data_IF_453495718558
#
_entry.id   IF_453495718558
#
_cell.length_a   1.000
_cell.length_b   1.000
_cell.length_c   1.000
_cell.angle_alpha   90.00
_cell.angle_beta   90.00
_cell.angle_gamma   90.00
#
_symmetry.space_group_name_H-M   'P 1'
#
loop_
_entity.id
_entity.type
_entity.pdbx_description
1 polymer ?
#
# COMPACT_ATOMS: atom_id res chain seq x y z
N UNK A 1 6.56 23.72 7.04
CA UNK A 1 5.55 24.18 6.28
C UNK A 1 3.73 23.77 6.74
N UNK A 2 3.22 24.36 6.77
CA UNK A 2 1.71 23.97 6.51
C UNK A 2 1.25 23.39 5.21
N UNK A 3 0.59 22.57 5.03
CA UNK A 3 0.03 21.93 4.10
C UNK A 3 -0.17 20.50 3.81
N UNK A 4 -1.25 20.21 3.04
CA UNK A 4 -1.43 18.60 3.14
C UNK A 4 -0.91 17.80 2.57
N UNK A 5 -0.61 16.28 2.86
CA UNK A 5 0.12 15.38 2.16
C UNK A 5 -1.25 14.07 1.98
N UNK A 6 -0.77 13.85 0.55
CA UNK A 6 -1.12 12.80 0.34
C UNK A 6 -0.15 11.55 -0.09
N UNK A 7 -0.07 10.71 0.36
CA UNK A 7 0.51 9.15 0.21
C UNK A 7 -0.81 8.31 -0.37
N UNK A 8 -0.19 7.22 -1.31
CA UNK A 8 -0.58 5.82 -2.17
C UNK A 8 0.27 4.80 -1.50
N UNK A 9 -0.67 4.10 -0.34
CA UNK A 9 0.29 3.01 -0.04
C UNK A 9 -0.58 1.70 -0.48
N UNK A 10 0.60 0.57 0.20
CA UNK A 10 0.00 -0.83 0.48
C UNK A 10 1.02 -1.51 0.85
N UNK A 11 0.66 -2.55 1.42
CA UNK A 11 1.44 -3.56 2.27
C UNK A 11 2.53 -2.90 3.20
N UNK A 12 3.01 -3.53 3.96
CA UNK A 12 4.13 -2.93 4.92
C UNK A 12 4.92 -2.00 4.68
N UNK A 13 5.23 -1.76 3.33
CA UNK A 13 5.97 -0.59 3.12
C UNK A 13 5.91 0.46 3.51
N UNK A 14 4.51 0.52 2.75
CA UNK A 14 3.73 1.44 2.81
C UNK A 14 3.14 2.09 4.67
N UNK A 15 2.92 1.17 4.99
CA UNK A 15 1.87 1.34 6.15
C UNK A 15 3.31 2.32 7.32
N UNK A 16 4.47 1.61 6.93
CA UNK A 16 5.73 2.15 7.83
C UNK A 16 6.36 3.46 7.96
N UNK A 17 6.13 3.88 5.82
CA UNK A 17 6.34 5.35 5.98
C UNK A 17 5.08 6.47 6.09
N UNK A 18 3.97 5.60 6.05
CA UNK A 18 3.02 6.59 6.66
C UNK A 18 3.01 7.19 8.04
N UNK A 19 3.72 6.31 8.56
CA UNK A 19 3.28 6.16 10.49
C UNK A 19 4.74 7.11 10.29
N UNK A 20 6.13 7.52 9.72
CA UNK A 20 7.11 7.71 9.28
C UNK A 20 6.46 9.21 8.97
N UNK A 21 5.79 9.63 8.05
CA UNK A 21 4.77 11.17 7.79
C UNK A 21 4.11 11.39 9.07
N UNK A 22 3.13 10.87 10.02
CA UNK A 22 3.01 11.14 11.14
C UNK A 22 3.81 11.81 12.37
N UNK A 23 5.17 11.18 12.04
CA UNK A 23 6.38 11.23 13.38
C UNK A 23 7.04 13.02 12.85
N UNK A 24 6.29 13.53 11.49
CA UNK A 24 7.00 14.88 11.05
C UNK A 24 6.20 15.64 10.46
N UNK A 25 4.53 15.65 10.46
CA UNK A 25 3.35 16.21 10.11
C UNK A 25 2.41 16.36 11.17
N UNK A 26 1.37 16.99 11.19
CA UNK A 26 0.14 16.49 12.23
C UNK A 26 -0.46 15.52 10.90
N UNK A 27 -1.42 14.57 12.10
CA UNK A 27 -1.89 13.35 11.43
C UNK A 27 -3.33 14.11 10.12
N UNK A 28 -3.47 14.75 11.37
CA UNK A 28 -4.55 15.89 10.28
C UNK A 28 -4.26 16.21 8.85
N UNK A 29 -2.88 16.46 8.33
CA UNK A 29 -2.76 17.00 6.85
C UNK A 29 -2.05 15.69 6.11
N UNK A 30 -2.52 14.69 6.65
CA UNK A 30 -1.80 13.35 5.94
C UNK A 30 -3.26 12.75 5.36
N UNK A 31 -3.39 12.38 3.77
CA UNK A 31 -4.59 11.33 3.65
C UNK A 31 -3.70 10.19 2.82
N UNK A 32 -3.76 9.11 3.12
CA UNK A 32 -3.46 7.90 2.94
C UNK A 32 -4.44 7.29 1.86
N UNK A 33 -3.88 7.27 0.39
CA UNK A 33 -5.06 5.97 -0.42
C UNK A 33 -4.80 4.94 -0.50
N UNK A 34 -5.17 3.77 0.22
CA UNK A 34 -4.70 2.55 0.03
C UNK A 34 -5.18 1.72 -0.56
N UNK A 35 -4.12 1.15 -1.36
CA UNK A 35 -4.25 -0.34 -2.28
C UNK A 35 -5.40 -0.91 -1.38
N UNK A 36 -6.55 -1.78 -2.52
CA UNK A 36 -7.89 -2.68 -2.16
C UNK A 36 -7.68 -3.85 -2.75
N UNK A 37 -6.65 -3.77 -4.03
CA UNK A 37 -6.64 -4.99 -4.80
C UNK A 37 -6.25 -6.25 -4.26
N UNK A 38 -5.86 -5.93 -3.28
CA UNK A 38 -5.57 -7.54 -2.11
C UNK A 38 -6.66 -7.77 -1.43
N UNK A 39 -8.02 -7.29 -1.54
CA UNK A 39 -9.01 -7.10 -0.55
C UNK A 39 -9.71 -8.85 -1.09
N UNK A 40 -10.24 -9.37 -0.23
CA UNK A 40 -11.00 -10.46 -0.89
C UNK A 40 -12.23 -11.48 -0.10
N UNK A 41 -12.52 -12.30 -0.59
CA UNK A 41 -13.58 -12.66 1.06
C UNK A 41 -12.93 -14.21 1.26
N UNK A 42 -13.03 -14.48 2.47
CA UNK A 42 -12.58 -15.71 2.73
C UNK A 42 -13.41 -15.71 4.37
N UNK A 43 -13.75 -17.36 4.11
CA UNK A 43 -14.72 -17.77 4.90
C UNK A 43 -16.02 -17.07 5.04
N UNK A 44 -16.37 -16.49 4.01
CA UNK A 44 -17.75 -15.25 4.24
C UNK A 44 -17.22 -14.14 4.65
N UNK A 45 -16.29 -13.93 5.15
CA UNK A 45 -15.27 -12.74 5.73
C UNK A 45 -14.85 -11.67 4.66
N UNK A 46 -15.31 -10.53 4.79
CA UNK A 46 -14.40 -9.37 3.70
C UNK A 46 -13.30 -9.08 4.36
N UNK A 47 -11.80 -9.25 4.04
CA UNK A 47 -10.88 -8.99 4.23
C UNK A 47 -10.16 -7.88 3.45
N UNK A 48 -9.80 -6.98 4.20
CA UNK A 48 -8.74 -5.84 3.40
C UNK A 48 -7.43 -5.60 3.95
N UNK A 49 -6.29 -6.61 3.46
CA UNK A 49 -4.92 -6.79 4.27
C UNK A 49 -4.13 -5.67 4.32
N UNK A 50 -4.16 -4.44 3.08
CA UNK A 50 -3.18 -3.24 3.38
C UNK A 50 -4.16 -1.96 4.42
N UNK A 51 -5.54 -2.10 4.17
CA UNK A 51 -6.22 -1.34 5.18
C UNK A 51 -6.13 -1.60 6.30
N UNK A 52 -6.33 -3.02 6.96
CA UNK A 52 -5.39 -3.82 7.87
C UNK A 52 -4.21 -3.41 8.26
N UNK A 53 -3.37 -3.61 7.67
CA UNK A 53 -1.91 -3.34 8.17
C UNK A 53 -1.83 -2.17 8.57
N UNK A 54 -2.35 -1.17 7.89
CA UNK A 54 -1.93 -0.08 8.10
C UNK A 54 -3.05 0.65 9.31
N UNK A 55 -4.16 0.68 9.43
CA UNK A 55 -4.26 0.46 10.88
C UNK A 55 -3.96 -0.09 12.17
N UNK A 56 -3.06 -1.14 11.97
CA UNK A 56 -2.42 -2.15 13.02
C UNK A 56 -1.01 -1.59 12.65
N UNK A 57 -0.44 -0.92 11.97
CA UNK A 57 0.45 -0.34 12.03
C UNK A 57 0.41 1.13 12.59
N UNK A 58 -0.22 2.01 12.51
CA UNK A 58 -0.32 3.73 12.89
C UNK A 58 -0.88 3.33 14.31
N UNK A 59 -1.80 2.07 14.58
CA UNK A 59 -2.20 2.20 16.18
C UNK A 59 -1.18 1.85 16.70
N UNK A 60 0.00 1.17 16.87
CA UNK A 60 0.91 0.65 17.64
C UNK A 60 0.20 -0.88 18.21
N UNK A 61 -0.25 -1.21 16.64
CA UNK A 61 -1.19 -2.70 17.35
C UNK A 61 -0.67 -3.82 16.01
N UNK A 62 0.31 -3.65 15.12
CA UNK A 62 0.65 -4.66 14.28
C UNK A 62 2.31 -5.49 15.16
N UNK A 63 1.93 -6.82 14.64
CA UNK A 63 3.45 -7.53 15.55
C UNK A 63 4.49 -7.55 15.01
N UNK A 64 5.36 -7.07 15.70
CA UNK A 64 6.55 -6.90 15.28
C UNK A 64 7.27 -8.16 15.33
N UNK A 65 7.03 -9.56 15.90
CA UNK A 65 7.50 -11.12 15.76
C UNK A 65 7.03 -11.54 14.31
N UNK A 66 5.80 -11.13 14.06
CA UNK A 66 5.22 -12.06 12.96
C UNK A 66 5.52 -11.25 11.52
N UNK A 67 5.27 -9.81 11.71
CA UNK A 67 5.54 -9.14 10.42
C UNK A 67 4.43 -8.68 9.83
N UNK A 68 3.43 -9.54 10.03
CA UNK A 68 2.05 -9.50 9.54
C UNK A 68 1.21 -9.20 11.14
N UNK A 69 -0.09 -8.68 10.46
CA UNK A 69 -1.10 -9.03 11.58
C UNK A 69 -1.03 -8.33 12.69
N UNK A 70 -1.49 -8.81 13.97
CA UNK A 70 -1.34 -8.39 14.98
C UNK A 70 -0.85 -8.92 16.65
N UNK A 71 -0.41 -8.03 17.19
CA UNK A 71 0.41 -7.96 18.30
C UNK A 71 -0.65 -8.89 19.37
N UNK A 72 -0.22 -9.94 20.01
CA UNK A 72 -0.85 -10.76 21.18
C UNK A 72 -2.27 -11.58 20.50
N UNK A 73 -2.31 -11.82 19.17
CA UNK A 73 -2.84 -12.93 18.40
C UNK A 73 -3.02 -13.87 19.42
N UNK A 74 -4.04 -14.92 19.05
CA UNK A 74 -4.62 -16.20 19.65
C UNK A 74 -4.95 -17.36 18.23
N UNK A 75 -4.66 -18.01 17.92
CA UNK A 75 -4.79 -18.77 16.62
C UNK A 75 -6.46 -19.96 17.40
N UNK A 76 -7.32 -19.81 18.47
CA UNK A 76 -8.04 -20.91 18.61
C UNK A 76 -9.08 -21.09 17.53
N UNK A 77 -9.22 -19.76 17.26
CA UNK A 77 -10.35 -19.84 15.76
C UNK A 77 -9.81 -20.70 14.60
N UNK A 78 -8.75 -20.82 13.97
CA UNK A 78 -8.23 -20.97 13.11
C UNK A 78 -7.85 -23.14 13.98
N UNK A 79 -7.44 -22.90 14.80
CA UNK A 79 -7.16 -24.70 15.11
C UNK A 79 -8.17 -25.19 15.08
N UNK A 80 -9.64 -24.42 15.48
CA UNK A 80 -11.36 -25.14 15.97
C UNK A 80 -11.75 -25.79 14.08
N UNK A 81 -11.22 -24.64 13.47
CA UNK A 81 -11.21 -24.62 11.66
C UNK A 81 -10.89 -25.93 11.11
N UNK A 82 -9.76 -25.91 11.39
CA UNK A 82 -8.31 -27.09 11.47
C UNK A 82 -9.14 -28.08 11.69
N UNK A 83 -10.01 -28.70 12.61
CA UNK A 83 -10.54 -29.40 13.46
C UNK A 83 -11.54 -30.34 12.85
N UNK A 84 -11.85 -29.19 11.67
CA UNK A 84 -13.21 -29.51 11.30
C UNK A 84 -12.83 -29.43 9.34
N UNK A 85 -11.47 -29.57 9.28
CA UNK A 85 -11.26 -29.68 7.80
C UNK A 85 -11.30 -28.67 6.97
N UNK A 86 -11.57 -27.54 7.56
CA UNK A 86 -11.37 -25.87 6.98
C UNK A 86 -10.11 -25.74 6.60
N UNK A 87 -10.77 -24.40 5.16
CA UNK A 87 -9.46 -23.73 5.23
C UNK A 87 -8.32 -22.94 5.84
N UNK A 88 -7.04 -23.37 6.02
CA UNK A 88 -5.87 -23.20 7.00
C UNK A 88 -5.07 -21.99 6.13
N UNK A 89 -4.77 -21.80 4.87
CA UNK A 89 -4.02 -21.28 4.22
C UNK A 89 -3.82 -19.74 4.27
N UNK A 90 -4.59 -19.67 4.34
CA UNK A 90 -5.00 -17.71 5.45
C UNK A 90 -5.31 -18.04 6.95
N UNK A 91 -4.13 -17.47 7.82
CA UNK A 91 -4.86 -17.32 9.17
C UNK A 91 -5.05 -16.39 9.58
N UNK A 92 -6.08 -16.36 10.11
CA UNK A 92 -7.09 -15.12 10.89
C UNK A 92 -7.09 -15.71 12.65
N UNK A 93 -6.02 -14.24 13.01
CA UNK A 93 -6.19 -14.09 14.35
C UNK A 93 -7.32 -13.94 15.43
N UNK A 94 -7.72 -14.11 16.36
CA UNK A 94 -9.05 -13.93 17.31
C UNK A 94 -9.16 -12.69 16.97
N UNK A 95 -8.50 -11.62 17.52
CA UNK A 95 -8.47 -10.27 17.38
C UNK A 95 -8.20 -9.83 16.15
N UNK A 96 -7.67 -10.02 15.02
CA UNK A 96 -8.04 -9.75 13.59
C UNK A 96 -9.59 -10.19 13.00
N UNK A 97 -9.69 -11.39 13.76
CA UNK A 97 -11.39 -11.76 13.21
C UNK A 97 -12.52 -10.68 13.69
N UNK A 98 -12.09 -9.76 14.81
CA UNK A 98 -13.14 -8.60 15.23
C UNK A 98 -13.51 -7.75 14.11
N UNK A 99 -12.12 -7.25 13.56
CA UNK A 99 -12.28 -6.10 12.35
C UNK A 99 -12.97 -6.71 11.30
N UNK A 100 -12.66 -8.25 10.74
CA UNK A 100 -13.30 -8.69 9.74
C UNK A 100 -14.98 -9.09 9.74
N UNK A 101 -15.23 -9.40 11.12
CA UNK A 101 -16.31 -9.98 10.90
C UNK A 101 -17.20 -8.59 11.07
N UNK A 102 -17.25 -7.47 11.82
CA UNK A 102 -17.47 -6.45 12.16
C UNK A 102 -17.62 -5.18 10.14
N UNK A 103 -16.50 -5.56 9.55
CA UNK A 103 -16.74 -4.88 8.31
C UNK A 103 -17.61 -5.85 7.41
N UNK A 104 -17.76 -7.08 7.77
CA UNK A 104 -18.70 -7.73 6.75
C UNK A 104 -19.92 -7.45 7.04
N UNK A 105 -19.79 -7.13 8.69
CA UNK A 105 -21.66 -6.80 8.94
C UNK A 105 -22.08 -5.64 8.62
N UNK A 106 -21.23 -4.33 8.35
CA UNK A 106 -21.51 -3.19 8.16
C UNK A 106 -21.17 -2.93 6.16
N UNK A 107 -20.68 -3.50 5.85
CA UNK A 107 -20.97 -4.40 4.55
C UNK A 107 -21.93 -4.54 3.61
N UNK A 108 -22.64 -5.41 4.32
CA UNK A 108 -23.72 -6.34 4.63
C UNK A 108 -24.98 -5.52 4.89
N UNK A 109 -24.61 -4.74 5.36
CA UNK A 109 -25.88 -3.77 5.88
C UNK A 109 -26.17 -2.38 5.10
N UNK A 110 -25.00 -2.15 3.82
CA UNK A 110 -25.06 -1.25 2.67
C UNK A 110 -24.23 0.28 3.34
N UNK A 111 -23.20 -0.44 4.46
CA UNK A 111 -22.52 0.90 4.54
C UNK A 111 -21.12 0.57 3.58
N UNK A 112 -20.17 1.64 2.66
CA UNK A 112 -19.12 1.38 2.41
C UNK A 112 -17.59 1.08 3.03
N UNK A 113 -17.00 0.60 2.24
CA UNK A 113 -15.36 0.40 2.81
C UNK A 113 -14.88 1.48 3.18
N UNK A 114 -15.23 2.84 2.41
CA UNK A 114 -14.50 4.19 3.22
C UNK A 114 -15.31 4.38 4.39
N UNK A 115 -16.49 4.31 4.54
CA UNK A 115 -17.41 4.40 5.91
C UNK A 115 -16.93 3.79 6.93
N UNK A 116 -17.15 2.30 6.61
CA UNK A 116 -15.73 1.23 7.78
C UNK A 116 -14.39 1.78 8.34
N UNK A 117 -13.92 2.26 7.36
CA UNK A 117 -12.34 2.31 7.46
C UNK A 117 -11.92 3.99 8.07
N UNK A 118 -13.20 4.99 7.71
CA UNK A 118 -12.74 5.96 8.94
C UNK A 118 -13.62 5.80 9.99
N UNK A 119 -14.28 4.69 10.06
CA UNK A 119 -14.55 4.20 11.48
C UNK A 119 -14.05 3.59 12.56
N UNK A 120 -13.22 2.81 11.71
CA UNK A 120 -11.81 1.82 12.73
C UNK A 120 -10.85 3.07 12.46
N UNK A 121 -10.36 3.89 11.92
CA UNK A 121 -9.94 4.96 12.19
C UNK A 121 -9.61 5.86 13.41
N UNK A 122 -11.41 6.58 13.26
CA UNK A 122 -11.64 6.93 14.00
C UNK A 122 -11.28 6.24 15.43
N UNK A 123 -11.94 5.01 15.74
CA UNK A 123 -12.45 4.32 17.18
C UNK A 123 -10.68 4.11 17.65
N UNK A 124 -9.99 4.10 16.50
CA UNK A 124 -8.46 4.00 17.15
C UNK A 124 -7.31 5.38 17.32
N UNK A 125 -8.40 6.39 17.17
CA UNK A 125 -7.97 7.72 17.28
C UNK A 125 -6.37 8.02 16.47
N UNK A 126 -6.20 7.84 15.18
CA UNK A 126 -5.72 7.96 13.97
C UNK A 126 -4.84 9.46 13.56
N UNK A 127 -6.27 9.84 13.83
CA UNK A 127 -6.25 11.37 13.76
C UNK A 127 -6.05 11.62 12.18
N UNK A 128 -5.16 10.62 10.80
CA UNK A 128 -5.42 10.37 9.59
C UNK A 128 -6.57 10.23 8.94
N UNK A 129 -6.54 11.15 7.63
CA UNK A 129 -7.75 10.25 6.69
C UNK A 129 -7.37 8.80 6.10
N UNK A 130 -7.51 8.10 5.96
CA UNK A 130 -7.25 6.55 5.14
C UNK A 130 -8.29 6.38 4.50
N UNK A 131 -8.36 6.47 3.16
CA UNK A 131 -9.28 6.06 2.26
C UNK A 131 -8.59 4.73 1.14
N UNK A 132 -9.77 4.08 0.84
CA UNK A 132 -9.41 3.07 0.02
C UNK A 132 -9.45 3.56 -1.21
N UNK A 133 -8.61 3.49 -2.01
CA UNK A 133 -8.65 3.75 -3.45
C UNK A 133 -10.29 3.79 -4.16
N UNK A 134 -10.78 2.54 -3.76
CA UNK A 134 -12.49 2.38 -4.64
C UNK A 134 -12.80 1.64 -3.26
N UNK A 135 -14.66 2.07 -3.34
CA UNK A 135 -15.54 1.36 -2.53
C UNK A 135 -16.01 0.01 -3.27
N UNK A 136 -15.51 -0.13 -5.01
CA UNK A 136 -15.84 -0.76 -5.74
C UNK A 136 -15.01 -1.88 -5.59
N UNK A 137 -15.65 -3.32 -5.90
CA UNK A 137 -14.65 -4.32 -5.72
C UNK A 137 -13.37 -4.45 -6.81
N UNK A 138 -12.44 -4.56 -7.11
CA UNK A 138 -10.71 -4.49 -7.25
C UNK A 138 -10.31 -5.57 -7.19
N UNK A 139 -9.95 -6.90 -7.53
CA UNK A 139 -8.92 -7.74 -7.57
C UNK A 139 -7.69 -8.16 -8.26
N UNK A 140 -6.41 -8.16 -7.98
CA UNK A 140 -5.68 -8.43 -8.21
C UNK A 140 -5.46 -10.03 -8.41
N UNK A 141 -5.29 -10.40 -9.37
CA UNK A 141 -5.26 -11.65 -10.42
C UNK A 141 -3.55 -11.58 -10.86
N UNK A 142 -3.00 -12.67 -10.86
CA UNK A 142 -1.77 -13.07 -11.50
C UNK A 142 -1.95 -14.18 -12.20
N UNK A 143 -1.31 -14.10 -13.79
CA UNK A 143 -1.21 -15.29 -14.61
C UNK A 143 -0.18 -15.82 -14.00
N UNK A 144 -0.19 -17.05 -14.34
CA UNK A 144 1.23 -17.65 -13.97
C UNK A 144 1.60 -18.91 -14.78
N UNK A 145 2.91 -19.58 -14.69
CA UNK A 145 2.75 -20.73 -15.44
C UNK A 145 2.54 -21.70 -14.55
N UNK A 146 1.53 -21.73 -13.56
CA UNK A 146 0.93 -22.65 -12.71
C UNK A 146 -0.61 -22.37 -13.10
N UNK A 147 -0.92 -21.50 -13.77
CA UNK A 147 -2.38 -21.05 -14.25
C UNK A 147 -2.78 -19.82 -13.60
N UNK A 148 -3.76 -19.07 -14.01
CA UNK A 148 -4.46 -18.01 -12.89
C UNK A 148 -4.49 -18.16 -11.45
N UNK A 149 -4.02 -17.00 -11.19
CA UNK A 149 -4.28 -17.54 -9.31
C UNK A 149 -5.01 -15.98 -9.06
N UNK A 150 -5.66 -15.84 -8.14
CA UNK A 150 -5.85 -15.15 -7.28
C UNK A 150 -5.09 -14.05 -6.50
N UNK A 151 -4.94 -12.87 -6.05
CA UNK A 151 -3.37 -12.69 -5.38
C UNK A 151 -2.83 -13.32 -3.83
N UNK A 152 -4.35 -13.29 -2.88
CA UNK A 152 -3.85 -13.88 -2.29
C UNK A 152 -3.50 -15.65 -2.06
N UNK A 153 -3.96 -16.28 -3.12
CA UNK A 153 -3.34 -17.70 -3.09
C UNK A 153 -2.11 -17.74 -3.93
N UNK A 154 -1.82 -17.08 -4.99
CA UNK A 154 -0.41 -16.80 -4.89
C UNK A 154 0.58 -16.36 -3.89
N UNK A 155 0.19 -15.50 -3.10
CA UNK A 155 1.34 -14.46 -2.22
C UNK A 155 1.04 -15.82 -0.93
N UNK A 156 0.31 -16.09 -0.12
CA UNK A 156 -0.04 -16.63 1.31
C UNK A 156 0.66 -18.18 0.91
N UNK A 157 -0.96 -18.85 0.35
CA UNK A 157 -0.93 -20.39 -0.21
C UNK A 157 0.16 -21.17 -0.81
N UNK A 158 0.75 -20.00 -2.16
CA UNK A 158 1.55 -20.55 -2.58
C UNK A 158 3.25 -20.29 -2.55
N UNK A 159 3.14 -18.42 -1.44
CA UNK A 159 4.28 -18.33 -1.28
C UNK A 159 5.39 -17.43 -2.28
N UNK A 160 4.37 -17.19 -3.02
CA UNK A 160 4.85 -16.68 -4.55
C UNK A 160 5.51 -17.29 -5.60
N UNK A 161 5.61 -18.79 -5.37
CA UNK A 161 6.62 -19.58 -5.87
C UNK A 161 6.55 -20.19 -7.41
N UNK A 162 5.08 -19.38 -7.76
CA UNK A 162 4.90 -19.68 -9.55
C UNK A 162 4.95 -18.52 -10.22
N UNK A 163 5.49 -18.54 -11.13
CA UNK A 163 6.23 -17.23 -11.97
C UNK A 163 5.67 -17.20 -12.70
N UNK A 164 5.24 -15.77 -12.60
CA UNK A 164 4.46 -15.02 -12.85
C UNK A 164 4.46 -14.21 -14.33
N UNK A 165 3.67 -14.25 -15.04
CA UNK A 165 3.43 -13.95 -16.91
C UNK A 165 2.57 -12.64 -16.81
N UNK A 166 1.86 -12.73 -15.88
CA UNK A 166 0.65 -11.32 -16.11
C UNK A 166 0.51 -10.98 -14.84
N UNK A 167 -0.45 -9.20 -14.83
CA UNK A 167 -1.01 -8.92 -13.75
C UNK A 167 -2.72 -8.48 -14.42
N UNK A 168 -3.36 -8.66 -13.87
CA UNK A 168 -4.33 -8.08 -13.85
C UNK A 168 -5.54 -7.65 -12.68
N UNK A 169 -5.94 -6.68 -12.79
CA UNK A 169 -6.66 -5.92 -11.76
C UNK A 169 -8.37 -6.11 -12.24
N UNK A 170 -9.31 -7.09 -11.80
CA UNK A 170 -10.36 -7.49 -12.42
C UNK A 170 -11.09 -6.37 -11.48
N UNK A 171 -12.65 -6.18 -12.37
CA UNK A 171 -12.98 -4.72 -12.11
C UNK A 171 -12.61 -3.23 -11.86
N UNK A 172 -11.34 -3.21 -12.51
CA UNK A 172 -10.67 -1.64 -12.64
C UNK A 172 -11.62 -1.26 -13.37
N UNK A 173 -12.06 -1.29 -14.44
CA UNK A 173 -11.98 -0.79 -15.55
C UNK A 173 -13.80 -0.19 -15.12
N UNK A 174 -14.37 -0.82 -14.20
CA UNK A 174 -15.70 -0.45 -13.96
C UNK A 174 -15.47 0.30 -12.56
N UNK A 175 -14.56 -0.08 -11.74
CA UNK A 175 -15.02 0.70 -10.78
C UNK A 175 -14.51 2.49 -10.22
N UNK A 176 -14.73 3.03 -9.47
CA UNK A 176 -14.91 4.28 -9.32
C UNK A 176 -13.93 5.32 -7.88
N UNK A 177 -12.99 5.90 -7.96
CA UNK A 177 -12.57 6.48 -6.97
C UNK A 177 -13.64 6.85 -5.90
N UNK A 178 -12.82 6.18 -4.82
CA UNK A 178 -13.70 6.14 -3.53
C UNK A 178 -13.94 8.17 -2.41
N UNK A 179 -15.02 7.90 -2.43
CA UNK A 179 -15.34 9.37 -1.64
C UNK A 179 -14.24 10.08 -1.40
N UNK A 180 -13.55 11.26 -1.61
CA UNK A 180 -12.44 12.10 -1.42
C UNK A 180 -10.90 11.71 -1.87
N UNK A 181 -11.41 10.69 -2.76
CA UNK A 181 -9.56 10.21 -3.24
C UNK A 181 -9.13 11.33 -4.16
N UNK A 182 -10.08 11.89 -5.48
CA UNK A 182 -9.91 12.62 -6.30
C UNK A 182 -9.57 14.19 -6.03
N UNK A 183 -10.51 14.60 -4.62
CA UNK A 183 -10.11 15.65 -4.00
C UNK A 183 -8.72 16.28 -3.41
N UNK A 184 -8.24 15.01 -2.61
CA UNK A 184 -7.31 15.14 -1.74
C UNK A 184 -6.52 15.02 -3.04
N UNK A 185 -5.89 14.02 -3.86
CA UNK A 185 -5.10 14.47 -5.16
C UNK A 185 -5.18 15.74 -5.89
N UNK A 186 -6.10 16.64 -6.08
CA UNK A 186 -6.44 17.70 -6.78
C UNK A 186 -6.28 19.10 -5.91
N UNK A 187 -6.29 18.84 -4.26
CA UNK A 187 -6.50 20.08 -3.41
C UNK A 187 -5.17 21.09 -3.63
N UNK A 188 -5.58 22.23 -3.93
CA UNK A 188 -4.67 23.36 -4.08
C UNK A 188 -4.22 23.40 -2.46
N UNK A 189 -4.39 23.04 -1.55
CA UNK A 189 -3.49 22.80 -0.33
C UNK A 189 -2.79 21.75 0.20
N UNK A 190 -3.25 20.57 -1.01
CA UNK A 190 -1.84 19.46 -1.00
C UNK A 190 -0.47 20.13 -1.68
N UNK A 191 0.47 19.86 -1.20
CA UNK A 191 2.00 20.36 -1.41
C UNK A 191 2.56 19.46 -1.65
N UNK A 192 2.83 17.78 -1.55
CA UNK A 192 3.14 17.28 -1.76
C UNK A 192 2.39 15.68 -1.97
N UNK A 193 2.70 14.81 -3.01
CA UNK A 193 2.11 13.57 -2.88
C UNK A 193 3.24 12.53 -3.17
N UNK A 194 3.06 11.59 -2.13
CA UNK A 194 4.05 10.53 -2.12
C UNK A 194 3.54 9.19 -2.70
N UNK A 195 4.35 8.84 -3.30
CA UNK A 195 4.03 6.93 -3.31
C UNK A 195 5.09 6.49 -2.64
N UNK A 196 4.33 5.63 -1.70
CA UNK A 196 5.14 4.98 -1.16
C UNK A 196 6.01 3.02 -1.26
N UNK A 197 7.20 3.04 -0.65
CA UNK A 197 8.18 2.19 -1.11
C UNK A 197 7.74 0.63 -1.24
N UNK A 198 6.08 0.72 -1.39
CA UNK A 198 5.32 -0.50 -2.01
C UNK A 198 5.73 -1.23 -2.73
N UNK A 199 4.95 -2.50 -3.50
CA UNK A 199 5.36 -3.42 -4.96
C UNK A 199 4.73 -2.29 -5.94
N UNK A 200 5.47 -1.69 -6.92
CA UNK A 200 4.82 -1.35 -8.03
C UNK A 200 3.66 -1.88 -8.40
N UNK A 201 3.21 -3.21 -8.93
CA UNK A 201 2.79 -3.40 -9.83
C UNK A 201 1.60 -4.24 -9.13
N UNK A 202 1.76 -4.45 -7.58
CA UNK A 202 0.91 -5.31 -6.25
C UNK A 202 0.63 -4.36 -5.57
N UNK A 203 0.94 -3.26 -5.39
CA UNK A 203 0.30 -2.40 -4.33
C UNK A 203 -0.05 -0.86 -5.31
N UNK A 204 0.62 -0.36 -5.77
CA UNK A 204 0.73 0.76 -6.49
C UNK A 204 -0.08 0.80 -8.19
N UNK A 205 0.15 -0.17 -9.01
CA UNK A 205 -0.85 -0.18 -10.16
C UNK A 205 -2.24 -0.58 -10.04
N UNK A 206 -2.55 -1.45 -8.72
CA UNK A 206 -4.02 -1.39 -8.42
C UNK A 206 -4.74 -0.44 -8.38
N UNK A 207 -3.90 0.66 -7.45
CA UNK A 207 -5.06 2.36 -7.22
C UNK A 207 -4.75 3.04 -8.47
N UNK A 208 -3.93 2.80 -9.45
CA UNK A 208 -3.92 3.58 -10.58
C UNK A 208 -4.53 2.82 -12.04
N UNK A 209 -5.27 1.65 -11.75
CA UNK A 209 -6.27 0.87 -12.66
C UNK A 209 -7.29 1.55 -12.60
N UNK A 210 -7.59 1.96 -11.25
CA UNK A 210 -9.16 2.90 -11.05
C UNK A 210 -9.28 4.10 -11.74
N UNK A 211 -9.91 4.14 -12.79
CA UNK A 211 -10.29 5.32 -13.71
C UNK A 211 -9.97 6.39 -12.96
N UNK A 212 -9.74 7.51 -13.02
CA UNK A 212 -10.15 8.94 -12.72
C UNK A 212 -8.53 9.03 -11.69
N UNK A 213 -7.98 8.51 -11.11
CA UNK A 213 -6.75 8.69 -10.06
C UNK A 213 -5.67 8.83 -10.85
N UNK A 214 -5.07 8.33 -12.25
CA UNK A 214 -3.98 8.21 -12.72
C UNK A 214 -4.39 9.79 -13.68
N UNK A 215 -5.64 10.09 -14.15
CA UNK A 215 -5.85 11.57 -14.76
C UNK A 215 -5.84 12.66 -13.92
N UNK A 216 -6.45 12.40 -12.62
CA UNK A 216 -5.98 13.49 -11.04
C UNK A 216 -4.35 13.54 -11.23
N UNK A 217 -3.70 12.57 -10.81
CA UNK A 217 -2.22 12.90 -10.61
C UNK A 217 -1.81 13.21 -11.79
N UNK A 218 -2.00 13.28 -13.50
CA UNK A 218 -1.77 14.10 -14.40
C UNK A 218 -1.68 15.24 -14.13
N UNK A 219 -3.47 15.83 -13.67
CA UNK A 219 -3.71 17.05 -13.64
C UNK A 219 -3.35 17.46 -12.02
N UNK A 220 -3.04 17.05 -11.51
CA UNK A 220 -2.41 17.54 -10.06
C UNK A 220 -1.38 18.83 -10.41
N UNK A 221 -1.34 19.86 -9.16
CA UNK A 221 -0.13 20.81 -8.69
C UNK A 221 0.69 20.79 -7.86
N UNK A 222 0.48 19.83 -6.60
CA UNK A 222 1.13 19.41 -5.69
C UNK A 222 2.35 18.40 -6.41
N UNK A 223 3.92 18.38 -6.56
CA UNK A 223 4.75 17.07 -6.74
C UNK A 223 4.25 16.06 -6.01
N UNK A 224 4.69 14.99 -7.07
CA UNK A 224 4.48 14.04 -6.75
C UNK A 224 6.46 12.80 -6.72
N UNK A 225 6.10 12.41 -5.48
CA UNK A 225 7.46 12.05 -5.19
C UNK A 225 7.25 10.39 -5.11
N UNK A 226 7.94 9.48 -5.77
CA UNK A 226 7.94 8.27 -5.21
C UNK A 226 9.50 7.97 -4.45
N UNK A 227 9.16 7.17 -3.43
CA UNK A 227 10.41 6.66 -2.87
C UNK A 227 10.56 4.42 -3.41
N UNK A 228 11.50 4.61 -3.92
CA UNK A 228 12.24 3.40 -4.00
C UNK A 228 11.57 2.06 -3.67
N UNK A 229 11.36 1.04 -3.51
CA UNK A 229 11.15 -0.24 -2.73
C UNK A 229 12.68 -0.94 -3.11
N UNK A 230 13.56 -0.68 -3.95
CA UNK A 230 14.86 -0.94 -4.03
C UNK A 230 16.05 -0.58 -3.31
N UNK A 231 16.64 -1.02 -2.74
CA UNK A 231 17.86 -1.09 -1.29
C UNK A 231 19.00 -2.18 -1.70
N UNK A 232 20.04 -1.49 -2.69
CA UNK A 232 21.14 -2.62 -2.60
C UNK A 232 21.53 -3.63 -3.93
N UNK A 233 20.17 -2.74 -4.88
CA UNK A 233 20.30 -4.11 -6.18
C UNK A 233 19.22 -5.01 -5.53
N UNK A 234 18.16 -5.03 -4.26
CA UNK A 234 17.09 -5.89 -3.68
C UNK A 234 16.27 -4.95 -3.46
N UNK A 235 14.82 -6.12 -3.71
CA UNK A 235 14.12 -5.27 -2.71
C UNK A 235 14.00 -5.59 -1.37
N UNK A 236 13.14 -5.01 -0.44
CA UNK A 236 13.36 -5.33 1.17
C UNK A 236 12.48 -6.22 1.28
N UNK A 237 11.69 -6.42 0.60
CA UNK A 237 10.10 -7.06 1.09
C UNK A 237 9.37 -7.57 0.32
N UNK A 238 8.85 -8.25 0.14
CA UNK A 238 7.92 -9.24 -0.66
C UNK A 238 8.29 -9.45 -1.84
N UNK A 239 7.68 -10.26 -3.25
CA UNK A 239 7.60 -10.25 -4.64
C UNK A 239 8.24 -9.60 -4.97
N UNK A 240 8.76 -8.11 -4.84
CA UNK A 240 9.19 -6.97 -6.03
C UNK A 240 10.71 -7.13 -6.68
N UNK A 241 11.13 -8.03 -6.67
CA UNK A 241 12.74 -8.25 -7.28
C UNK A 241 12.57 -9.47 -8.02
N UNK A 242 12.03 -10.60 -7.85
CA UNK A 242 11.34 -11.95 -8.37
C UNK A 242 10.54 -11.56 -9.52
N UNK A 243 9.21 -10.10 -9.31
CA UNK A 243 8.37 -10.35 -10.19
C UNK A 243 8.90 -9.24 -11.47
N UNK A 244 9.87 -8.60 -11.32
CA UNK A 244 10.52 -7.35 -11.78
C UNK A 244 11.44 -8.72 -13.28
N UNK A 245 11.82 -9.63 -12.40
CA UNK A 245 12.80 -10.67 -13.05
C UNK A 245 11.97 -11.36 -13.81
N UNK A 246 10.85 -12.34 -13.30
CA UNK A 246 9.78 -12.85 -14.24
C UNK A 246 9.16 -11.78 -15.56
N UNK A 247 9.02 -10.68 -15.04
CA UNK A 247 8.74 -9.80 -16.08
C UNK A 247 9.56 -9.33 -16.86
N UNK A 248 11.20 -10.06 -17.18
CA UNK A 248 11.92 -9.45 -17.87
C UNK A 248 12.23 -7.98 -17.65
N UNK A 249 12.40 -7.24 -16.61
CA UNK A 249 12.88 -5.99 -16.20
C UNK A 249 14.16 -6.32 -15.42
N UNK A 250 14.83 -4.92 -15.36
CA UNK A 250 16.43 -4.85 -14.21
C UNK A 250 15.62 -4.30 -12.67
N UNK A 251 16.46 -5.23 -12.08
CA UNK A 251 15.90 -4.67 -10.81
C UNK A 251 16.66 -3.56 -10.32
N UNK A 252 16.43 -2.34 -10.65
CA UNK A 252 17.10 -0.98 -10.87
C UNK A 252 16.22 0.34 -10.56
N UNK A 253 16.83 1.45 -9.83
CA UNK A 253 15.65 2.52 -9.83
C UNK A 253 15.48 3.18 -11.23
N UNK A 254 16.14 3.08 -12.53
CA UNK A 254 16.23 3.28 -13.51
C UNK A 254 14.31 2.48 -13.91
N UNK A 255 14.47 1.10 -14.00
CA UNK A 255 13.52 0.51 -13.83
C UNK A 255 12.26 1.09 -12.94
N UNK A 256 12.18 1.00 -12.04
CA UNK A 256 11.20 1.82 -11.38
C UNK A 256 10.68 3.13 -11.56
N UNK A 257 11.77 3.90 -12.14
CA UNK A 257 11.41 5.31 -12.47
C UNK A 257 10.44 5.16 -13.93
N UNK A 258 10.91 4.52 -14.86
CA UNK A 258 10.29 4.38 -16.03
C UNK A 258 8.82 3.65 -16.08
N UNK A 259 8.67 2.81 -15.16
CA UNK A 259 7.18 2.17 -14.47
C UNK A 259 6.51 3.53 -14.77
N UNK A 260 7.15 3.76 -13.63
CA UNK A 260 5.77 5.25 -13.25
C UNK A 260 6.23 6.70 -14.08
N UNK A 261 6.67 6.38 -15.35
CA UNK A 261 6.33 7.44 -16.22
C UNK A 261 5.10 8.14 -16.22
N UNK A 262 5.20 9.24 -16.52
CA UNK A 262 4.00 10.23 -16.45
C UNK A 262 3.32 10.51 -15.33
N UNK A 263 4.02 9.87 -14.37
CA UNK A 263 2.74 10.05 -12.48
C UNK A 263 3.71 10.58 -11.57
N UNK A 264 5.13 10.31 -11.42
CA UNK A 264 6.28 10.75 -10.61
C UNK A 264 7.03 11.59 -11.53
N UNK A 265 7.40 13.20 -10.20
CA UNK A 265 8.10 13.75 -11.01
C UNK A 265 9.52 13.59 -10.12
N UNK A 266 9.38 13.49 -9.42
CA UNK A 266 10.88 12.83 -8.93
C UNK A 266 11.09 11.34 -7.95
N UNK A 267 12.12 11.17 -7.67
CA UNK A 267 12.72 9.53 -6.68
C UNK A 267 13.64 9.62 -5.57
N UNK A 268 12.87 9.28 -4.79
CA UNK A 268 14.17 8.97 -3.35
C UNK A 268 14.56 7.40 -3.41
N UNK A 269 16.21 7.61 -3.61
CA UNK A 269 16.56 6.28 -3.70
C UNK A 269 17.60 5.68 -2.88
N UNK A 270 17.74 4.68 -2.46
CA UNK A 270 18.67 4.17 -1.24
C UNK A 270 20.08 4.85 -1.18
N UNK A 271 20.68 4.67 -0.17
CA UNK A 271 22.40 5.19 -0.43
C UNK A 271 23.11 4.25 -1.03
N UNK A 272 22.93 3.17 -0.83
CA UNK A 272 23.40 1.59 -1.35
C UNK A 272 23.45 1.37 -3.26
N UNK A 273 22.58 2.29 -3.61
CA UNK A 273 22.08 2.16 -4.91
C UNK A 273 22.74 3.40 -5.70
N UNK A 274 22.10 4.80 -4.56
CA UNK A 274 23.07 5.85 -5.25
C UNK A 274 21.87 6.47 -6.92
N UNK A 275 22.00 7.48 -7.06
CA UNK A 275 21.42 8.18 -8.10
C UNK A 275 21.92 7.87 -9.72
N UNK A 276 22.95 7.51 -9.53
CA UNK A 276 23.50 6.95 -11.14
C UNK A 276 22.77 6.51 -11.79
N UNK A 277 22.65 7.25 -13.30
CA UNK A 277 21.76 6.87 -14.42
C UNK A 277 20.14 7.24 -14.43
N UNK A 278 19.50 8.23 -13.32
CA UNK A 278 18.41 8.57 -13.12
C UNK A 278 18.32 9.40 -13.97
N UNK A 279 17.75 9.74 -15.14
CA UNK A 279 16.94 11.26 -15.92
C UNK A 279 16.02 12.14 -15.26
N UNK A 280 15.69 11.63 -14.37
CA UNK A 280 14.60 12.72 -13.23
C UNK A 280 15.53 13.31 -11.98
N UNK A 281 14.70 14.42 -11.19
CA UNK A 281 14.82 14.37 -10.19
C UNK A 281 14.84 13.38 -9.09
N UNK A 282 16.26 13.75 -8.15
CA UNK A 282 16.12 12.42 -7.30
C UNK A 282 16.92 12.68 -6.20
N UNK A 283 16.33 12.16 -4.94
CA UNK A 283 17.72 12.79 -3.82
C UNK A 283 17.78 11.13 -3.31
N UNK A 284 19.09 11.41 -2.51
CA UNK A 284 19.69 9.81 -2.32
C UNK A 284 19.73 9.77 -0.44
N UNK A 285 18.88 8.42 0.58
CA UNK A 285 19.12 8.39 2.29
C UNK A 285 18.92 7.20 2.26
N UNK A 286 19.19 7.06 3.64
CA UNK A 286 18.98 5.14 3.56
C UNK A 286 17.73 4.85 4.13
N UNK A 287 17.00 4.15 2.62
CA UNK A 287 15.35 4.13 2.69
C UNK A 287 14.95 2.98 3.57
N UNK A 288 16.19 1.99 4.12
CA UNK A 288 15.67 1.18 5.13
C UNK A 288 14.90 1.34 6.54
N UNK A 289 13.64 1.39 6.56
CA UNK A 289 12.92 1.49 7.61
C UNK A 289 12.39 0.38 8.61
N UNK A 290 13.99 0.70 9.92
CA UNK A 290 13.52 -0.40 10.81
C UNK A 290 12.94 0.26 11.92
N UNK A 291 13.32 1.74 12.41
CA UNK A 291 12.68 2.12 13.54
C UNK A 291 12.24 3.17 13.21
N UNK A 292 11.58 4.18 14.19
CA UNK A 292 10.58 5.29 13.93
C UNK A 292 11.52 6.35 13.23
N UNK A 293 12.69 6.47 13.77
CA UNK A 293 13.46 7.48 13.37
C UNK A 293 13.95 6.72 11.98
N UNK A 294 14.29 6.25 11.31
CA UNK A 294 14.63 5.99 10.00
C UNK A 294 13.14 6.29 9.26
N UNK A 295 11.94 5.69 9.84
CA UNK A 295 10.87 6.03 9.05
C UNK A 295 10.42 7.65 8.86
N UNK A 296 10.48 8.24 10.21
CA UNK A 296 10.78 9.66 9.94
C UNK A 296 11.49 10.32 9.30
N UNK A 297 13.23 9.74 9.17
CA UNK A 297 14.13 10.42 7.73
C UNK A 297 13.62 10.00 6.54
N UNK A 298 13.23 9.01 5.88
CA UNK A 298 12.32 8.72 4.81
C UNK A 298 11.50 9.76 4.61
N UNK A 299 10.59 9.49 5.04
CA UNK A 299 9.38 10.83 5.28
C UNK A 299 10.17 12.13 5.17
N UNK A 300 10.64 12.35 5.92
CA UNK A 300 11.40 14.06 5.73
C UNK A 300 11.84 14.46 3.88
N UNK A 301 12.78 13.11 3.94
CA UNK A 301 13.82 13.33 2.27
C UNK A 301 12.60 13.35 1.62
N UNK A 302 11.52 12.67 1.19
CA UNK A 302 10.89 12.14 -0.11
C UNK A 302 10.22 14.01 0.34
N UNK A 303 9.69 14.08 1.77
CA UNK A 303 9.07 15.95 1.60
C UNK A 303 9.87 16.95 1.06
N UNK A 304 11.14 16.80 1.59
CA UNK A 304 12.10 17.77 0.80
C UNK A 304 12.83 17.59 -0.19
N UNK A 305 12.81 16.76 -0.92
CA UNK A 305 12.63 16.66 -2.55
C UNK A 305 11.48 17.23 -3.31
N UNK A 306 9.98 16.68 -2.42
CA UNK A 306 8.93 17.59 -3.00
C UNK A 306 8.76 18.74 -3.12
N UNK A 307 9.68 19.65 -1.99
CA UNK A 307 9.51 21.19 -1.53
C UNK A 307 11.13 21.69 -2.62
N UNK A 308 12.03 21.06 -3.08
CA UNK A 308 13.16 20.87 -3.84
C UNK A 308 12.68 21.56 -5.63
N UNK A 309 11.35 20.41 -5.80
CA UNK A 309 11.33 20.62 -7.47
C UNK A 309 10.11 21.62 -7.17
N UNK A 310 8.93 21.62 -6.48
CA UNK A 310 8.11 22.62 -6.37
C UNK A 310 8.58 24.45 -6.58
N UNK A 311 9.55 24.33 -6.40
CA UNK A 311 10.45 25.97 -5.88
C UNK A 311 10.34 26.21 -5.04
#
# INVERSE_FOLDING_TARGET
MSGRIVVLTGGVGGAKLVLGLMQVCPPEDITAIVNTGDDFRHLGLAISPDIDTLLYTLSGRASAAQGWGREGETWSFMDALKSLDGEDWFLLGDGDMALHVLRSHMLASGETLSAVTARFATAWGLGLKILPMSDDAVATHVSTDAGDLPFQRYFVEQRCVPAVRAIRFEGAEQAHPAPGVIEAISDPATRAIVIAPSNPWLSVDPILAVPGIREALAARKAPVVAVSPIVGGQAVKGPTAKLMGELGLGVTNQAIAAHYEGVIDALLVDVRDGGKGLDIPHAVTDTLMKTLDDRARVARAALDLAERIAG
#
